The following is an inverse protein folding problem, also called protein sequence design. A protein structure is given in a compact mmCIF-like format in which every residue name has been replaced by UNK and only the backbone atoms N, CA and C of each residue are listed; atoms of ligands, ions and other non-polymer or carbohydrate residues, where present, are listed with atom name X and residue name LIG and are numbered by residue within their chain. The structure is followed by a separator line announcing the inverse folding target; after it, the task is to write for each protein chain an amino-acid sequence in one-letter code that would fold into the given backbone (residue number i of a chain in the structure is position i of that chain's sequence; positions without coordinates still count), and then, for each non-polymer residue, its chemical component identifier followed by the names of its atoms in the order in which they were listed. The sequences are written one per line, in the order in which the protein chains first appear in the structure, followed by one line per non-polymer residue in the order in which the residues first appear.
data_IF_173830000774
#
_entry.id   IF_173830000774
#
_cell.length_a   1.000
_cell.length_b   1.000
_cell.length_c   1.000
_cell.angle_alpha   90.00
_cell.angle_beta   90.00
_cell.angle_gamma   90.00
#
_symmetry.space_group_name_H-M   'P 1'
#
loop_
_entity.id
_entity.type
_entity.pdbx_description
1 polymer ?
#
# COMPACT_ATOMS: atom_id res chain seq x y z
N UNK A 1 -2.52 18.51 -20.66
CA UNK A 1 -1.32 18.10 -20.14
C UNK A 1 -1.82 18.00 -18.71
N UNK A 2 -3.09 18.55 -18.05
CA UNK A 2 -3.29 18.18 -16.46
C UNK A 2 -3.56 16.62 -16.66
N UNK A 3 -4.51 16.19 -17.35
CA UNK A 3 -5.36 14.27 -17.40
C UNK A 3 -4.48 13.94 -17.64
N UNK A 4 -3.72 13.70 -18.56
CA UNK A 4 -2.25 12.67 -18.95
C UNK A 4 -1.77 12.25 -17.47
N UNK A 5 -1.36 13.61 -16.76
CA UNK A 5 -0.48 13.63 -15.24
C UNK A 5 -1.36 12.72 -14.60
N UNK A 6 -3.04 13.23 -14.86
CA UNK A 6 -3.32 12.21 -13.32
C UNK A 6 -3.68 10.46 -13.69
N UNK A 7 -3.64 10.51 -15.05
CA UNK A 7 -4.15 9.23 -15.84
C UNK A 7 -2.43 8.43 -15.51
N UNK A 8 -1.51 8.95 -15.58
CA UNK A 8 -0.40 8.64 -15.46
C UNK A 8 -0.16 8.12 -13.71
N UNK A 9 -0.64 8.97 -12.86
CA UNK A 9 -0.75 8.67 -11.51
C UNK A 9 -1.03 7.38 -10.80
N UNK A 10 -2.48 7.33 -11.50
CA UNK A 10 -3.19 6.24 -11.36
C UNK A 10 -2.61 5.12 -11.75
N UNK A 11 -1.99 5.16 -12.79
CA UNK A 11 -1.48 3.94 -13.10
C UNK A 11 0.02 3.27 -12.40
N UNK A 12 0.76 4.48 -11.93
CA UNK A 12 1.96 4.23 -11.23
C UNK A 12 1.49 3.75 -9.73
N UNK A 13 0.48 4.06 -9.45
CA UNK A 13 0.11 3.82 -7.83
C UNK A 13 -0.05 2.06 -7.95
N UNK A 14 -0.60 1.89 -9.24
CA UNK A 14 -1.15 0.19 -9.48
C UNK A 14 -0.17 -0.45 -9.37
N UNK A 15 1.07 -0.26 -9.95
CA UNK A 15 2.31 -0.76 -10.33
C UNK A 15 4.05 -0.93 -9.86
N UNK A 16 3.78 0.22 -8.98
CA UNK A 16 4.95 0.02 -7.45
C UNK A 16 4.65 -0.44 -6.81
N UNK A 17 5.35 -0.92 -6.38
CA UNK A 17 5.74 -2.06 -5.06
C UNK A 17 5.45 -0.68 -4.18
N UNK A 18 4.50 -1.03 -3.04
CA UNK A 18 4.18 0.03 -1.91
C UNK A 18 5.07 -0.69 -0.97
N UNK A 19 5.78 0.77 -0.66
CA UNK A 19 6.61 0.59 0.55
C UNK A 19 6.09 0.22 1.82
N UNK A 20 4.68 0.04 2.56
CA UNK A 20 4.28 -0.37 3.28
C UNK A 20 3.40 -1.71 3.20
N UNK A 21 3.90 -1.90 2.14
CA UNK A 21 3.24 -3.45 1.65
C UNK A 21 3.63 -4.38 1.22
N UNK A 22 5.57 -3.99 0.98
CA UNK A 22 6.21 -4.80 0.08
C UNK A 22 5.82 -5.41 -1.52
N UNK A 23 4.55 -5.39 -1.65
CA UNK A 23 4.18 -5.59 -2.65
C UNK A 23 3.19 -4.98 -3.74
N UNK A 24 2.93 -5.36 -5.09
CA UNK A 24 2.66 -4.20 -5.69
C UNK A 24 0.58 -4.16 -5.84
N UNK A 25 -0.31 -3.57 -5.57
CA UNK A 25 -1.40 -3.90 -5.61
C UNK A 25 -2.00 -4.82 -7.08
N UNK A 26 -1.08 -4.89 -8.39
CA UNK A 26 -1.22 -5.81 -9.28
C UNK A 26 -0.75 -7.14 -8.47
N UNK A 27 -0.14 -7.80 -8.30
CA UNK A 27 -0.26 -8.96 -7.32
C UNK A 27 -0.62 -8.97 -6.33
N UNK A 28 -0.72 -7.90 -5.47
CA UNK A 28 -2.31 -8.65 -4.49
C UNK A 28 -3.77 -9.40 -5.06
N UNK A 29 -3.66 -8.61 -6.23
CA UNK A 29 -5.04 -8.80 -6.98
C UNK A 29 -4.94 -10.45 -7.87
N UNK A 30 -3.89 -10.62 -8.31
CA UNK A 30 -3.99 -11.80 -9.41
C UNK A 30 -2.18 -12.58 -9.12
N UNK A 31 -1.86 -12.44 -7.89
CA UNK A 31 -0.81 -13.20 -7.43
C UNK A 31 0.03 -13.50 -8.57
N UNK A 32 0.57 -12.56 -9.30
CA UNK A 32 1.63 -12.43 -10.65
C UNK A 32 1.85 -11.27 -10.62
N UNK A 33 3.06 -11.50 -10.97
CA UNK A 33 4.14 -9.99 -11.40
C UNK A 33 3.28 -10.04 -13.11
N UNK A 34 2.73 -8.12 -13.16
CA UNK A 34 2.17 -7.84 -14.41
C UNK A 34 3.35 -8.05 -15.39
N UNK A 35 2.44 -8.58 -16.30
CA UNK A 35 3.46 -8.75 -17.55
C UNK A 35 3.42 -7.81 -18.32
N UNK A 36 4.38 -7.06 -18.59
CA UNK A 36 4.65 -5.18 -19.16
C UNK A 36 4.97 -5.94 -20.17
N UNK A 37 4.65 -4.84 -21.26
CA UNK A 37 5.30 -4.93 -22.96
C UNK A 37 6.55 -5.10 -23.06
N UNK A 38 7.45 -4.65 -22.38
CA UNK A 38 8.57 -5.44 -22.60
C UNK A 38 8.90 -7.21 -22.45
N UNK A 39 8.12 -7.50 -21.33
CA UNK A 39 8.45 -9.13 -21.15
C UNK A 39 8.19 -9.49 -22.31
N UNK A 40 6.87 -9.26 -22.49
CA UNK A 40 6.24 -10.26 -24.05
C UNK A 40 7.29 -9.77 -25.15
N UNK A 41 7.35 -8.59 -25.60
CA UNK A 41 8.74 -8.54 -26.42
C UNK A 41 10.03 -9.51 -26.20
N UNK A 42 10.16 -9.48 -25.03
CA UNK A 42 11.31 -10.49 -24.75
C UNK A 42 11.07 -12.33 -24.91
N UNK A 43 10.03 -12.67 -24.81
CA UNK A 43 8.82 -14.02 -24.71
C UNK A 43 9.23 -14.22 -26.26
N UNK A 44 8.86 -13.44 -26.91
CA UNK A 44 8.68 -13.41 -28.32
C UNK A 44 9.92 -13.12 -29.37
N UNK A 45 11.04 -12.19 -28.35
CA UNK A 45 12.47 -13.01 -28.98
C UNK A 45 12.80 -14.12 -28.79
N UNK A 46 12.99 -14.56 -27.17
CA UNK A 46 13.54 -15.61 -26.73
C UNK A 46 12.50 -17.13 -27.47
N UNK A 47 11.66 -17.08 -27.98
CA UNK A 47 10.66 -18.22 -28.62
C UNK A 47 10.06 -19.48 -27.84
N UNK A 48 10.24 -18.54 -26.17
CA UNK A 48 9.43 -19.42 -25.01
C UNK A 48 8.33 -19.13 -25.37
N UNK A 49 7.85 -20.40 -26.12
CA UNK A 49 6.27 -20.90 -25.77
C UNK A 49 5.49 -21.25 -23.91
N UNK A 50 4.59 -20.67 -23.82
CA UNK A 50 3.80 -20.92 -22.62
C UNK A 50 3.69 -22.15 -22.62
N UNK A 51 3.89 -23.20 -21.59
CA UNK A 51 3.29 -24.41 -21.32
C UNK A 51 1.65 -23.83 -20.94
N UNK A 52 1.14 -24.41 -22.13
CA UNK A 52 -0.31 -24.85 -21.51
C UNK A 52 -0.74 -25.36 -20.34
N UNK A 53 -0.44 -24.41 -19.20
CA UNK A 53 -1.11 -25.48 -17.93
C UNK A 53 -3.00 -25.67 -18.20
N UNK A 54 -3.00 -26.71 -17.84
CA UNK A 54 -4.89 -26.97 -17.45
C UNK A 54 -5.19 -26.13 -16.65
N UNK A 55 -7.06 -25.62 -17.02
CA UNK A 55 -7.44 -24.56 -16.29
C UNK A 55 -7.48 -24.91 -14.52
N UNK A 56 -7.93 -26.45 -14.31
CA UNK A 56 -7.80 -26.65 -12.86
C UNK A 56 -6.39 -26.03 -11.97
N UNK A 57 -5.60 -26.38 -12.65
CA UNK A 57 -3.57 -26.31 -12.14
C UNK A 57 -3.41 -24.77 -11.63
N UNK A 58 -3.83 -24.09 -13.50
CA UNK A 58 -4.04 -22.58 -12.93
C UNK A 58 -4.88 -22.17 -11.47
N UNK A 59 -6.03 -22.72 -11.51
CA UNK A 59 -6.50 -21.81 -10.40
C UNK A 59 -6.54 -22.24 -9.51
N UNK A 60 -5.99 -23.71 -8.96
CA UNK A 60 -4.85 -23.70 -7.51
C UNK A 60 -3.53 -22.80 -7.04
N UNK A 61 -3.09 -23.32 -8.45
CA UNK A 61 -1.41 -22.56 -8.48
C UNK A 61 -1.80 -20.82 -7.69
N UNK A 62 -3.25 -20.49 -8.64
CA UNK A 62 -3.71 -19.19 -8.15
C UNK A 62 -3.75 -18.21 -7.00
N UNK A 63 -4.92 -19.44 -6.43
CA UNK A 63 -4.96 -19.50 -5.15
C UNK A 63 -4.01 -19.61 -3.94
N UNK A 64 -3.08 -20.37 -4.21
CA UNK A 64 -1.91 -20.44 -3.49
C UNK A 64 -1.16 -19.20 -2.98
N UNK A 65 -1.07 -18.82 -4.23
CA UNK A 65 -0.32 -17.59 -4.71
C UNK A 65 -0.72 -16.17 -3.94
N UNK A 66 -1.94 -16.12 -4.29
CA UNK A 66 -3.17 -14.91 -3.65
C UNK A 66 -2.84 -15.27 -2.22
N UNK A 67 -3.14 -16.62 -1.53
CA UNK A 67 -2.69 -16.98 -0.11
C UNK A 67 -1.50 -16.14 0.56
N UNK A 68 -0.24 -16.47 0.05
CA UNK A 68 0.81 -15.99 0.25
C UNK A 68 0.87 -14.59 0.63
N UNK A 69 0.79 -14.18 -0.72
CA UNK A 69 0.72 -12.77 -0.85
C UNK A 69 0.31 -11.96 -0.77
N UNK A 70 -1.04 -12.46 0.19
CA UNK A 70 -2.01 -11.86 1.15
C UNK A 70 -1.27 -11.49 2.44
N UNK A 71 -0.84 -12.93 3.16
CA UNK A 71 -0.31 -13.18 4.41
C UNK A 71 0.89 -12.07 4.35
N UNK A 72 1.53 -12.05 3.27
CA UNK A 72 3.14 -11.36 3.13
C UNK A 72 2.76 -9.82 3.64
N UNK A 73 1.73 -9.41 2.45
CA UNK A 73 1.45 -7.74 2.30
C UNK A 73 0.81 -7.56 3.92
N UNK A 74 0.32 -8.35 4.44
CA UNK A 74 -0.58 -8.16 5.93
C UNK A 74 0.18 -7.91 6.99
N UNK A 75 1.03 -9.07 7.26
CA UNK A 75 2.37 -8.79 7.88
C UNK A 75 2.96 -7.44 7.88
N UNK A 76 3.69 -7.37 7.22
CA UNK A 76 3.96 -5.87 6.34
C UNK A 76 3.25 -4.47 6.84
N UNK A 77 2.12 -4.85 6.43
CA UNK A 77 1.54 -3.45 6.84
C UNK A 77 1.15 -3.52 7.93
N UNK A 78 0.92 -4.69 9.15
CA UNK A 78 0.93 -3.79 10.50
C UNK A 78 2.25 -3.72 10.82
N UNK A 79 3.30 -4.08 10.61
CA UNK A 79 4.38 -3.40 10.95
C UNK A 79 5.20 -2.50 10.15
N UNK A 80 4.29 -1.58 9.33
CA UNK A 80 4.65 -0.30 8.89
C UNK A 80 3.64 0.45 9.83
N UNK A 81 2.70 0.33 9.44
CA UNK A 81 1.38 0.78 10.79
C UNK A 81 2.15 1.03 12.36
N UNK A 82 2.82 0.05 12.41
CA UNK A 82 3.28 0.30 14.15
C UNK A 82 4.45 1.13 14.03
N UNK A 83 5.31 0.92 13.20
CA UNK A 83 6.53 1.96 12.81
C UNK A 83 5.62 3.36 13.14
N UNK A 84 4.51 3.48 11.99
CA UNK A 84 4.55 5.07 11.64
C UNK A 84 3.68 5.64 12.69
N UNK A 85 3.01 4.60 13.85
CA UNK A 85 2.16 5.21 15.08
C UNK A 85 3.71 5.95 15.81
N UNK A 86 4.84 5.28 15.96
CA UNK A 86 5.66 5.10 16.80
C UNK A 86 6.57 6.59 16.35
N UNK A 87 6.53 6.49 15.28
CA UNK A 87 6.98 8.02 14.36
C UNK A 87 6.29 8.99 14.47
N UNK A 88 5.02 8.97 14.70
CA UNK A 88 3.95 9.65 14.95
C UNK A 88 4.09 10.17 16.42
N UNK A 89 3.54 9.34 17.49
CA UNK A 89 3.89 9.92 18.76
C UNK A 89 4.76 10.68 19.03
N UNK A 90 6.30 10.19 18.52
CA UNK A 90 7.59 11.01 18.68
C UNK A 90 7.32 12.23 18.42
N UNK A 91 6.35 12.42 16.97
CA UNK A 91 6.23 13.66 16.58
C UNK A 91 5.07 15.05 17.31
N UNK A 92 4.33 13.78 17.65
CA UNK A 92 3.25 14.93 18.73
C UNK A 92 4.00 15.06 20.08
N UNK A 93 4.97 14.34 20.45
CA UNK A 93 5.57 14.87 22.20
C UNK A 93 6.49 15.86 21.82
N UNK A 94 7.80 15.53 20.49
CA UNK A 94 8.34 17.17 20.13
C UNK A 94 7.27 17.91 19.99
N UNK A 95 6.10 18.04 19.66
CA UNK A 95 5.42 19.42 19.06
C UNK A 95 4.48 19.70 20.41
N UNK A 96 4.61 18.65 21.07
CA UNK A 96 3.74 19.44 22.82
C UNK A 96 4.82 20.03 23.22
N UNK A 97 5.67 19.45 23.43
CA UNK A 97 7.67 19.81 24.01
C UNK A 97 7.66 21.49 23.72
N UNK A 98 6.97 21.97 22.42
CA UNK A 98 7.30 23.41 22.06
C UNK A 98 6.32 24.40 22.00
N UNK A 99 5.45 23.49 22.42
CA UNK A 99 4.05 24.66 22.97
C UNK A 99 4.16 25.51 24.01
N UNK A 100 4.05 26.55 23.90
CA UNK A 100 3.95 27.64 25.38
C UNK A 100 2.86 27.10 26.19
N UNK A 101 3.09 27.37 27.29
CA UNK A 101 2.08 27.04 28.49
C UNK A 101 0.60 27.39 28.20
N UNK A 102 0.90 27.91 27.88
CA UNK A 102 -0.86 28.61 27.12
C UNK A 102 -1.06 28.37 25.66
N UNK A 103 -1.26 27.28 25.11
CA UNK A 103 -1.56 27.56 23.40
C UNK A 103 -2.48 28.30 23.30
N UNK A 104 -2.53 29.38 22.11
CA UNK A 104 -3.60 29.80 21.33
C UNK A 104 -4.84 29.14 21.41
N UNK A 105 -5.35 29.74 21.52
CA UNK A 105 -7.12 29.61 20.87
C UNK A 105 -7.31 28.13 19.86
N UNK A 106 -6.75 28.90 18.28
CA UNK A 106 -6.59 28.05 17.18
C UNK A 106 -6.03 26.73 17.31
N UNK A 107 -5.53 27.13 18.16
CA UNK A 107 -4.05 25.76 18.18
C UNK A 107 -4.83 24.90 18.57
N UNK A 108 -5.69 24.95 19.59
CA UNK A 108 -6.46 23.73 20.15
C UNK A 108 -7.64 23.08 19.47
N UNK A 109 -8.36 23.88 18.35
CA UNK A 109 -9.07 23.83 17.72
C UNK A 109 -8.51 22.40 16.29
N UNK A 110 -7.23 22.88 15.97
CA UNK A 110 -6.14 22.08 15.03
C UNK A 110 -5.78 20.64 15.57
N UNK A 111 -5.40 20.62 17.19
CA UNK A 111 -5.09 19.31 18.11
C UNK A 111 -6.67 18.65 18.03
N UNK A 112 -7.74 19.51 18.35
CA UNK A 112 -8.64 18.51 18.47
C UNK A 112 -9.41 18.13 16.93
N UNK A 113 -9.17 19.06 16.23
CA UNK A 113 -9.28 18.09 14.71
C UNK A 113 -8.48 16.98 14.28
N UNK A 114 -7.19 16.82 15.22
CA UNK A 114 -6.46 16.26 14.51
C UNK A 114 -6.74 15.17 15.19
N UNK A 115 -7.01 14.95 17.06
CA UNK A 115 -7.85 13.71 17.84
C UNK A 115 -8.41 13.45 17.15
N UNK A 116 -9.83 14.15 16.68
CA UNK A 116 -10.85 13.63 15.85
C UNK A 116 -10.66 12.65 14.81
N UNK A 117 -9.44 12.89 14.18
CA UNK A 117 -9.35 11.96 13.15
C UNK A 117 -8.32 10.57 13.54
N UNK A 118 -7.87 10.71 14.62
CA UNK A 118 -7.42 9.66 15.12
C UNK A 118 -8.36 8.47 15.68
N UNK A 119 -9.39 9.01 16.27
CA UNK A 119 -10.82 8.35 16.70
C UNK A 119 -11.42 7.70 15.89
N UNK A 120 -11.79 8.61 14.81
CA UNK A 120 -12.43 8.22 13.60
C UNK A 120 -11.64 6.74 12.46
N UNK A 121 -9.84 7.18 13.04
CA UNK A 121 -8.93 6.06 11.86
C UNK A 121 -9.51 4.97 12.75
N UNK A 122 -9.50 4.98 14.33
CA UNK A 122 -9.04 3.64 14.46
C UNK A 122 -10.31 2.95 14.98
N UNK A 123 -11.46 3.68 14.80
CA UNK A 123 -12.68 2.59 14.52
C UNK A 123 -13.35 2.52 13.16
N UNK A 124 -12.17 2.71 12.29
CA UNK A 124 -12.43 2.51 10.70
C UNK A 124 -11.59 1.00 11.04
N UNK A 125 -10.50 1.10 11.67
CA UNK A 125 -9.46 0.01 11.42
C UNK A 125 -9.64 -1.45 12.54
N UNK A 126 -11.32 -1.18 12.98
CA UNK A 126 -11.79 -2.40 13.96
C UNK A 126 -12.66 -3.44 12.99
N UNK A 127 -12.47 -3.24 11.65
CA UNK A 127 -13.22 -4.52 10.67
C UNK A 127 -12.48 -5.55 10.24
#
# INVERSE_FOLDING_TARGET
MTEVRRSLRVTQIRTHIQASLGHSPFEMLFGRQPRTQLDMLAEQWEDTEEEIKDLLTYTQDLRENLHTVWEEAHTALREAQTKQKQVYARSVVRTLAVLPIEPPVGMLQSLQNKLNRFIWAAELLNF
#
